data_IF_849689751493
#
_entry.id   IF_849689751493
#
_cell.length_a   1.000
_cell.length_b   1.000
_cell.length_c   1.000
_cell.angle_alpha   90.00
_cell.angle_beta   90.00
_cell.angle_gamma   90.00
#
_symmetry.space_group_name_H-M   'P 1'
#
loop_
_entity.id
_entity.type
_entity.pdbx_description
1 polymer ?
#
# COMPACT_ATOMS: atom_id res chain seq x y z
N UNK A 1 -10.05 -36.70 -22.51
CA UNK A 1 -10.78 -34.90 -22.26
C UNK A 1 -11.32 -34.85 -21.92
N UNK A 2 -12.33 -34.82 -20.38
CA UNK A 2 -13.52 -34.76 -20.22
C UNK A 2 -13.38 -34.86 -18.21
N UNK A 3 -12.45 -34.26 -17.84
CA UNK A 3 -12.22 -33.40 -16.54
C UNK A 3 -11.99 -32.04 -16.59
N UNK A 4 -12.05 -31.08 -17.41
CA UNK A 4 -11.57 -29.60 -17.16
C UNK A 4 -12.92 -29.08 -17.29
N UNK A 5 -14.31 -29.10 -17.43
CA UNK A 5 -15.45 -28.63 -17.22
C UNK A 5 -16.00 -29.01 -15.47
N UNK A 6 -15.35 -29.80 -14.77
CA UNK A 6 -16.38 -29.47 -13.62
C UNK A 6 -15.89 -28.10 -12.47
N UNK A 7 -14.69 -27.65 -12.67
CA UNK A 7 -14.61 -26.78 -12.24
C UNK A 7 -15.00 -25.33 -12.39
N UNK A 8 -15.85 -25.17 -13.53
CA UNK A 8 -16.47 -24.34 -14.14
C UNK A 8 -18.00 -24.29 -13.97
N UNK A 9 -18.46 -25.44 -13.66
CA UNK A 9 -19.83 -25.36 -13.28
C UNK A 9 -20.21 -25.37 -11.82
N UNK A 10 -18.86 -25.60 -10.69
CA UNK A 10 -18.69 -24.95 -9.47
C UNK A 10 -19.06 -23.81 -8.84
N UNK A 11 -19.07 -22.91 -10.22
CA UNK A 11 -18.59 -21.48 -9.62
C UNK A 11 -19.75 -21.09 -9.61
N UNK A 12 -20.96 -21.71 -9.84
CA UNK A 12 -22.31 -21.45 -9.65
C UNK A 12 -22.77 -22.08 -8.29
N UNK A 13 -22.30 -22.91 -7.85
CA UNK A 13 -22.14 -23.67 -6.42
C UNK A 13 -22.09 -23.07 -5.30
N UNK A 14 -21.08 -22.59 -5.17
CA UNK A 14 -20.27 -21.61 -3.92
C UNK A 14 -21.24 -20.78 -3.72
N UNK A 15 -22.79 -20.45 -4.23
CA UNK A 15 -23.59 -19.34 -3.74
C UNK A 15 -24.81 -19.79 -2.70
N UNK A 16 -25.06 -21.53 -3.01
CA UNK A 16 -25.75 -22.52 -1.93
C UNK A 16 -24.88 -23.18 -1.06
N UNK A 17 -23.39 -23.18 -0.49
CA UNK A 17 -23.06 -23.30 0.36
C UNK A 17 -23.26 -23.19 1.99
N UNK A 18 -23.36 -23.35 2.99
CA UNK A 18 -23.89 -23.35 4.38
C UNK A 18 -22.22 -23.26 4.82
N UNK A 19 -22.33 -22.46 5.75
CA UNK A 19 -20.88 -21.30 6.43
C UNK A 19 -20.06 -22.72 6.87
N UNK A 20 -20.48 -24.09 6.83
CA UNK A 20 -19.62 -25.19 7.81
C UNK A 20 -19.09 -25.91 6.24
N UNK A 21 -19.60 -26.27 5.05
CA UNK A 21 -18.92 -26.71 3.68
C UNK A 21 -17.87 -25.32 3.13
N UNK A 22 -18.66 -23.95 2.95
CA UNK A 22 -17.67 -23.32 2.36
C UNK A 22 -16.45 -22.96 3.42
N UNK A 23 -16.61 -23.56 5.10
CA UNK A 23 -14.65 -23.27 5.68
C UNK A 23 -14.38 -25.06 5.16
N UNK A 24 -14.93 -25.71 4.95
CA UNK A 24 -14.26 -27.10 4.36
C UNK A 24 -13.95 -27.12 2.90
N UNK A 25 -14.46 -26.42 2.26
CA UNK A 25 -14.10 -26.19 0.58
C UNK A 25 -13.14 -24.77 0.66
N UNK A 26 -12.37 -24.02 1.96
CA UNK A 26 -11.86 -23.39 1.54
C UNK A 26 -10.03 -24.12 2.31
N UNK A 27 -10.41 -24.73 3.24
CA UNK A 27 -9.22 -25.53 4.01
C UNK A 27 -8.96 -26.58 2.87
N UNK A 28 -9.74 -26.99 1.80
CA UNK A 28 -9.72 -28.15 0.71
C UNK A 28 -8.66 -27.79 -0.26
N UNK A 29 -9.28 -26.13 -0.40
CA UNK A 29 -8.55 -25.47 -1.34
C UNK A 29 -6.96 -24.88 -1.43
N UNK A 30 -7.13 -24.39 0.24
CA UNK A 30 -5.74 -24.19 0.78
C UNK A 30 -4.67 -25.22 0.53
N UNK A 31 -4.97 -26.54 1.27
CA UNK A 31 -3.85 -27.67 1.13
C UNK A 31 -3.92 -27.93 -0.25
N UNK A 32 -4.76 -28.29 -0.97
CA UNK A 32 -4.09 -28.18 -2.56
C UNK A 32 -3.31 -27.22 -3.23
N UNK A 33 -3.97 -25.71 -2.78
CA UNK A 33 -2.98 -24.73 -3.21
C UNK A 33 -1.36 -25.23 -2.42
N UNK A 34 -1.19 -25.60 -1.64
CA UNK A 34 0.32 -25.79 -0.71
C UNK A 34 0.41 -26.82 -1.68
N UNK A 35 0.46 -28.12 -1.47
CA UNK A 35 0.24 -28.79 -2.17
C UNK A 35 0.90 -28.99 -3.25
N UNK A 36 -0.05 -28.49 -4.31
CA UNK A 36 0.31 -28.87 -5.68
C UNK A 36 0.47 -27.95 -6.58
N UNK A 37 0.05 -26.46 -6.06
CA UNK A 37 -0.02 -25.34 -6.80
C UNK A 37 1.50 -24.33 -6.65
N UNK A 38 1.25 -24.08 -5.29
CA UNK A 38 2.89 -23.00 -4.58
C UNK A 38 4.34 -23.83 -4.74
N UNK A 39 4.37 -24.82 -5.04
CA UNK A 39 5.81 -25.44 -5.61
C UNK A 39 6.40 -24.60 -6.70
N UNK A 40 5.82 -24.80 -7.56
CA UNK A 40 5.60 -23.88 -9.20
C UNK A 40 5.93 -22.54 -9.32
N UNK A 41 5.65 -21.83 -7.45
CA UNK A 41 6.71 -20.16 -7.54
C UNK A 41 7.63 -20.40 -6.62
N UNK A 42 7.77 -21.19 -6.00
CA UNK A 42 8.78 -21.37 -5.05
C UNK A 42 10.47 -21.17 -5.29
N UNK A 43 10.51 -20.70 -6.73
CA UNK A 43 11.93 -20.82 -7.73
C UNK A 43 12.32 -19.38 -8.03
N UNK A 44 11.04 -18.72 -8.00
CA UNK A 44 10.80 -17.36 -8.55
C UNK A 44 10.79 -16.42 -7.24
N UNK A 45 12.01 -15.60 -7.13
CA UNK A 45 12.20 -14.62 -5.40
C UNK A 45 11.16 -14.07 -5.06
N UNK A 46 10.41 -13.03 -5.97
CA UNK A 46 9.32 -12.23 -5.39
C UNK A 46 8.05 -13.43 -4.74
N UNK A 47 8.08 -14.59 -5.30
CA UNK A 47 6.52 -15.26 -4.60
C UNK A 47 7.79 -16.27 -3.73
N UNK A 48 8.90 -16.46 -3.44
CA UNK A 48 9.54 -17.21 -2.56
C UNK A 48 9.54 -16.42 -1.31
N UNK A 49 9.68 -14.95 -1.50
CA UNK A 49 9.93 -13.83 -0.69
C UNK A 49 8.59 -13.90 0.70
N UNK A 50 7.77 -13.66 -0.52
CA UNK A 50 6.27 -13.57 0.08
C UNK A 50 6.09 -14.39 0.83
N UNK A 51 6.39 -15.80 0.99
CA UNK A 51 5.63 -17.31 0.78
C UNK A 51 6.86 -17.60 2.30
N UNK A 52 8.52 -17.29 2.46
CA UNK A 52 9.03 -17.68 3.42
C UNK A 52 8.90 -16.40 4.51
N UNK A 53 8.45 -15.11 3.90
CA UNK A 53 8.20 -14.21 4.92
C UNK A 53 9.61 -14.06 5.73
N UNK A 54 10.57 -13.83 5.61
CA UNK A 54 11.75 -13.96 6.19
C UNK A 54 11.73 -12.49 7.10
N UNK A 55 11.30 -11.79 6.76
CA UNK A 55 10.83 -10.75 8.05
C UNK A 55 10.01 -10.31 9.12
N UNK A 56 8.75 -11.53 8.51
CA UNK A 56 7.57 -12.15 9.47
C UNK A 56 6.59 -11.86 8.96
N UNK A 57 6.37 -11.00 7.62
CA UNK A 57 5.26 -10.69 6.71
C UNK A 57 5.67 -11.06 5.68
N UNK A 58 4.50 -11.21 4.53
CA UNK A 58 4.96 -11.63 3.13
C UNK A 58 4.75 -10.13 2.31
N UNK A 59 4.46 -9.34 2.61
CA UNK A 59 4.75 -7.78 1.83
C UNK A 59 5.67 -7.05 2.08
N UNK A 60 6.87 -7.39 2.34
CA UNK A 60 8.42 -6.52 3.14
C UNK A 60 8.92 -5.77 2.01
N UNK A 61 9.75 -5.33 2.54
CA UNK A 61 10.50 -4.20 1.59
C UNK A 61 10.92 -4.34 0.46
N UNK A 62 11.43 -5.73 0.46
CA UNK A 62 12.33 -6.12 -0.73
C UNK A 62 10.92 -6.78 -1.38
N UNK A 63 9.96 -7.53 -1.57
CA UNK A 63 8.70 -8.04 -1.85
C UNK A 63 8.78 -6.68 -3.21
N UNK A 64 8.37 -5.14 -2.51
CA UNK A 64 8.17 -3.83 -2.81
C UNK A 64 8.89 -3.39 -3.64
N UNK A 65 10.58 -3.86 -3.66
CA UNK A 65 11.49 -3.71 -4.37
C UNK A 65 11.29 -4.01 -5.67
N UNK A 66 11.16 -5.38 -5.60
CA UNK A 66 10.99 -5.83 -6.54
C UNK A 66 10.10 -5.73 -7.61
N UNK A 67 8.66 -5.33 -6.99
CA UNK A 67 7.74 -4.69 -7.43
C UNK A 67 7.79 -3.25 -8.74
N UNK A 68 8.68 -2.13 -7.64
CA UNK A 68 9.06 -0.95 -8.20
C UNK A 68 10.19 -1.19 -9.23
N UNK A 69 11.61 -2.00 -9.39
CA UNK A 69 12.56 -2.18 -10.11
C UNK A 69 11.69 -3.05 -11.61
N UNK A 70 10.72 -3.99 -11.23
CA UNK A 70 10.32 -4.78 -12.81
C UNK A 70 11.49 -5.67 -13.10
N UNK A 71 12.64 -5.96 -11.83
CA UNK A 71 13.62 -6.53 -12.82
C UNK A 71 12.65 -8.19 -13.24
N UNK A 72 13.66 -8.77 -13.54
CA UNK A 72 13.35 -10.62 -14.12
C UNK A 72 14.05 -11.26 -13.30
N UNK A 73 14.03 -11.47 -11.93
CA UNK A 73 15.18 -12.37 -11.12
C UNK A 73 14.62 -13.84 -11.39
N UNK A 74 15.65 -14.45 -11.22
CA UNK A 74 15.68 -15.88 -10.96
C UNK A 74 16.69 -16.54 -12.07
N UNK A 75 17.58 -17.83 -11.76
CA UNK A 75 18.24 -19.05 -12.27
C UNK A 75 17.35 -19.45 -13.35
N UNK A 76 16.57 -19.88 -13.85
CA UNK A 76 15.84 -20.00 -15.12
C UNK A 76 14.84 -19.70 -15.40
N UNK A 77 14.65 -19.79 -17.07
CA UNK A 77 14.18 -19.04 -17.55
C UNK A 77 12.42 -19.06 -16.87
N UNK A 78 12.03 -20.24 -16.50
CA UNK A 78 10.88 -20.33 -16.15
C UNK A 78 10.50 -19.00 -14.76
N UNK A 79 11.91 -19.49 -13.65
CA UNK A 79 11.94 -18.61 -12.43
C UNK A 79 11.66 -17.30 -13.02
N UNK A 80 12.38 -16.55 -13.67
CA UNK A 80 12.08 -15.05 -14.26
C UNK A 80 10.91 -15.18 -14.78
N UNK A 81 10.48 -15.92 -15.44
CA UNK A 81 8.67 -15.51 -15.79
C UNK A 81 7.64 -15.68 -15.01
N UNK A 82 7.64 -16.73 -13.97
CA UNK A 82 7.10 -16.55 -12.85
C UNK A 82 7.45 -15.04 -12.09
N UNK A 83 8.71 -15.09 -12.05
CA UNK A 83 9.19 -13.71 -10.64
C UNK A 83 8.11 -12.29 -11.69
N UNK A 84 8.39 -11.99 -12.82
CA UNK A 84 7.38 -11.68 -13.86
C UNK A 84 6.36 -11.30 -13.45
N UNK A 85 5.55 -12.55 -13.30
CA UNK A 85 3.72 -12.64 -12.97
C UNK A 85 3.79 -12.46 -11.70
N UNK A 86 4.55 -12.37 -11.04
CA UNK A 86 4.26 -11.75 -9.64
C UNK A 86 4.39 -10.32 -9.37
N UNK A 87 5.42 -9.53 -9.94
CA UNK A 87 5.87 -8.35 -10.41
C UNK A 87 4.72 -7.82 -11.32
N UNK A 88 4.07 -8.08 -12.00
CA UNK A 88 2.93 -7.88 -12.64
C UNK A 88 1.39 -8.30 -11.70
N UNK A 89 1.63 -9.07 -10.87
CA UNK A 89 0.42 -9.07 -9.98
C UNK A 89 0.32 -8.19 -9.07
N UNK A 90 1.82 -7.43 -8.34
CA UNK A 90 2.42 -6.06 -7.89
C UNK A 90 1.52 -5.18 -8.61
N UNK A 91 1.19 -4.81 -9.40
CA UNK A 91 0.98 -3.59 -10.44
C UNK A 91 0.57 -2.51 -9.59
N UNK A 92 -0.45 -2.61 -8.79
CA UNK A 92 -1.35 -1.89 -8.13
C UNK A 92 -0.01 -1.27 -6.69
N UNK A 93 0.57 -1.60 -6.64
CA UNK A 93 1.31 -1.08 -5.65
C UNK A 93 1.85 -0.07 -6.25
N UNK A 94 2.65 -0.05 -7.66
CA UNK A 94 3.32 0.72 -8.58
C UNK A 94 2.11 2.14 -8.84
N UNK A 95 0.86 1.88 -9.51
CA UNK A 95 0.04 3.15 -9.92
C UNK A 95 -0.43 3.72 -8.13
N UNK A 96 -0.19 3.18 -6.94
CA UNK A 96 -0.84 4.14 -6.14
C UNK A 96 0.45 4.93 -5.97
N UNK A 97 1.19 4.45 -5.88
CA UNK A 97 2.96 5.22 -5.95
C UNK A 97 2.36 6.27 -6.78
N UNK A 98 2.66 6.13 -8.01
CA UNK A 98 2.38 7.43 -9.37
C UNK A 98 1.43 8.22 -8.60
N UNK A 99 -0.16 7.92 -8.42
CA UNK A 99 -0.80 8.67 -7.97
C UNK A 99 -0.80 9.52 -6.79
N UNK A 100 0.43 9.27 -6.11
CA UNK A 100 0.71 9.66 -4.72
C UNK A 100 1.88 10.81 -5.38
N UNK A 101 2.58 10.58 -5.87
CA UNK A 101 3.50 11.24 -6.58
C UNK A 101 2.90 12.46 -7.33
N UNK A 102 2.25 11.96 -8.35
CA UNK A 102 1.11 13.17 -8.76
C UNK A 102 0.45 14.22 -8.09
N UNK A 103 0.12 13.45 -6.96
CA UNK A 103 -0.35 14.70 -6.38
C UNK A 103 0.24 15.46 -5.19
N UNK A 104 1.25 15.00 -5.02
CA UNK A 104 2.31 16.08 -3.98
C UNK A 104 2.92 16.91 -5.15
N UNK A 105 2.89 16.43 -6.56
CA UNK A 105 3.62 17.41 -7.32
C UNK A 105 2.45 18.69 -7.78
N UNK A 106 1.40 18.27 -7.93
CA UNK A 106 0.51 19.00 -8.01
C UNK A 106 0.47 20.17 -6.45
N UNK A 107 0.36 19.42 -5.40
CA UNK A 107 0.25 20.23 -4.50
C UNK A 107 1.61 21.34 -4.11
N UNK A 108 3.13 21.18 -5.16
CA UNK A 108 3.70 21.87 -5.01
C UNK A 108 3.97 22.90 -5.80
N UNK A 109 3.12 22.29 -7.22
CA UNK A 109 3.15 23.52 -8.07
C UNK A 109 1.89 24.56 -7.56
N UNK A 110 0.97 24.33 -7.07
CA UNK A 110 -0.23 24.94 -6.17
C UNK A 110 -0.17 26.03 -5.31
N UNK A 111 0.68 25.40 -4.35
CA UNK A 111 0.74 26.24 -2.96
C UNK A 111 2.22 27.21 -2.64
N UNK A 112 2.23 28.34 -3.05
CA UNK A 112 3.11 29.03 -2.66
C UNK A 112 3.54 28.94 -0.83
N UNK A 113 2.72 28.82 0.16
CA UNK A 113 3.40 28.44 1.26
C UNK A 113 4.21 27.45 1.13
N UNK A 114 5.37 27.36 2.53
CA UNK A 114 5.80 26.09 3.08
C UNK A 114 4.87 24.43 2.95
N UNK A 115 5.86 23.97 2.23
CA UNK A 115 4.46 22.36 2.64
C UNK A 115 5.03 21.20 3.56
N UNK A 116 4.39 20.63 3.89
CA UNK A 116 4.96 19.73 5.32
C UNK A 116 3.64 18.50 4.72
N UNK A 117 4.63 17.03 4.50
CA UNK A 117 4.11 16.13 3.89
C UNK A 117 4.75 14.97 5.07
N UNK A 118 3.55 14.49 5.58
CA UNK A 118 4.25 13.05 6.17
C UNK A 118 3.51 11.64 5.74
N UNK A 119 4.33 10.72 5.45
CA UNK A 119 4.29 9.01 5.06
C UNK A 119 3.95 8.43 6.27
N UNK A 120 2.91 7.28 6.77
CA UNK A 120 2.79 7.03 7.62
C UNK A 120 2.91 5.18 7.51
N UNK A 121 3.83 4.63 7.54
CA UNK A 121 3.79 3.29 7.08
C UNK A 121 4.66 3.59 5.60
N UNK A 122 5.38 4.37 5.66
CA UNK A 122 6.31 4.61 4.63
C UNK A 122 7.17 3.52 3.50
N UNK A 123 7.35 2.66 4.22
CA UNK A 123 8.13 1.30 3.49
C UNK A 123 9.13 2.17 3.18
N UNK A 124 9.82 1.86 1.72
CA UNK A 124 10.72 2.44 0.95
C UNK A 124 10.65 3.59 0.77
N UNK A 125 9.48 4.32 0.56
CA UNK A 125 8.84 5.77 -0.01
C UNK A 125 9.49 6.25 -1.40
N UNK A 126 9.07 5.10 -2.29
CA UNK A 126 9.99 5.22 -3.89
C UNK A 126 9.71 6.56 -4.00
N UNK A 127 8.25 7.12 -4.37
CA UNK A 127 7.50 8.61 -4.23
C UNK A 127 8.18 9.73 -3.89
N UNK A 128 8.60 9.54 -3.29
CA UNK A 128 9.59 10.69 -2.62
C UNK A 128 10.98 11.08 -3.40
N UNK A 129 11.57 9.87 -3.13
CA UNK A 129 13.35 9.70 -3.87
C UNK A 129 12.89 9.85 -5.39
N UNK A 130 11.72 9.39 -5.98
CA UNK A 130 11.46 9.26 -7.38
C UNK A 130 11.28 10.47 -8.13
N UNK A 131 10.30 11.34 -7.16
CA UNK A 131 10.10 12.55 -7.55
C UNK A 131 11.47 13.35 -7.44
N UNK A 132 12.07 13.69 -6.59
CA UNK A 132 13.59 14.59 -6.57
C UNK A 132 14.11 14.12 -7.00
N UNK A 133 14.47 13.31 -7.54
CA UNK A 133 15.49 12.80 -8.91
C UNK A 133 14.73 13.56 -10.23
N UNK A 134 13.76 13.96 -10.35
CA UNK A 134 13.10 14.22 -11.83
C UNK A 134 12.40 15.62 -11.57
N UNK A 135 11.67 15.78 -10.56
CA UNK A 135 11.36 17.79 -10.40
C UNK A 135 12.13 18.43 -10.71
N UNK A 136 11.45 19.29 -11.16
CA UNK A 136 12.32 20.79 -11.20
C UNK A 136 12.59 21.62 -9.82
N UNK A 137 13.90 21.96 -9.54
CA UNK A 137 14.63 22.73 -8.29
C UNK A 137 12.97 23.46 -7.72
N UNK A 138 12.74 22.81 -6.19
CA UNK A 138 11.76 23.23 -5.63
C UNK A 138 12.37 24.34 -4.98
N UNK A 139 12.04 25.43 -4.92
CA UNK A 139 12.27 26.93 -4.64
C UNK A 139 11.83 27.42 -3.15
N UNK A 140 10.23 26.54 -3.07
CA UNK A 140 9.23 26.52 -1.75
C UNK A 140 10.32 25.68 -0.54
N UNK A 141 9.72 26.31 0.89
CA UNK A 141 10.48 25.17 1.81
C UNK A 141 9.42 24.08 1.97
N UNK A 142 10.11 22.59 1.44
CA UNK A 142 9.25 21.67 1.68
C UNK A 142 9.46 20.60 2.35
N UNK A 143 8.55 20.02 3.73
CA UNK A 143 9.45 19.18 4.78
C UNK A 143 8.93 17.89 4.66
N UNK A 144 9.41 16.45 4.22
CA UNK A 144 8.64 15.32 4.58
C UNK A 144 8.98 14.64 5.70
N UNK A 145 8.54 13.72 6.45
CA UNK A 145 8.29 13.15 7.46
C UNK A 145 8.06 11.89 7.05
N UNK A 146 8.81 10.70 7.02
CA UNK A 146 8.84 8.97 6.49
C UNK A 146 8.70 8.54 8.02
N UNK A 147 7.55 7.67 8.22
CA UNK A 147 7.53 7.35 9.38
C UNK A 147 6.94 5.60 8.99
N UNK A 148 8.26 4.46 9.65
CA UNK A 148 7.84 3.01 9.70
C UNK A 148 8.16 2.30 10.54
N UNK A 149 7.82 1.52 10.87
CA UNK A 149 8.47 0.41 11.94
C UNK A 149 9.59 -0.71 11.49
N UNK A 150 9.53 -0.55 10.53
CA UNK A 150 10.89 -1.58 10.16
C UNK A 150 12.24 -0.74 9.17
N UNK A 151 13.26 -0.07 10.13
CA UNK A 151 14.02 0.34 10.00
C UNK A 151 14.79 -0.34 8.50
N UNK A 152 14.74 -1.65 8.23
CA UNK A 152 15.10 -1.80 7.21
C UNK A 152 14.49 -1.51 5.81
N UNK A 153 13.41 -0.78 5.88
CA UNK A 153 12.76 -0.33 4.74
C UNK A 153 13.02 1.33 4.75
N UNK A 154 12.86 1.78 6.20
CA UNK A 154 12.87 3.38 6.54
C UNK A 154 14.29 3.97 6.34
N UNK A 155 15.54 3.25 6.34
CA UNK A 155 17.27 4.17 6.07
C UNK A 155 17.17 3.92 4.76
N UNK A 156 17.01 2.66 4.30
CA UNK A 156 17.28 3.19 2.05
C UNK A 156 16.63 4.33 2.04
N UNK A 157 14.75 4.60 2.52
CA UNK A 157 13.98 5.28 1.99
C UNK A 157 14.54 6.86 2.32
N UNK A 158 15.02 7.10 3.38
CA UNK A 158 15.88 8.17 3.96
C UNK A 158 16.98 8.59 3.36
N UNK A 159 17.61 7.64 2.82
CA UNK A 159 18.70 7.82 2.13
C UNK A 159 18.97 8.52 0.49
N UNK A 160 17.96 7.37 0.15
CA UNK A 160 17.52 7.67 -1.30
C UNK A 160 17.29 9.13 -0.90
N UNK A 161 15.91 9.71 -0.53
CA UNK A 161 15.23 10.86 -0.59
C UNK A 161 16.42 11.97 -0.07
N UNK A 162 17.00 12.10 0.97
CA UNK A 162 18.00 13.10 1.47
C UNK A 162 19.20 13.14 0.48
N UNK A 163 20.00 11.86 -0.21
CA UNK A 163 20.38 11.83 -1.50
C UNK A 163 20.19 13.08 -2.40
N UNK A 164 18.92 12.73 -3.13
CA UNK A 164 18.33 14.08 -3.84
C UNK A 164 17.95 15.20 -3.64
N UNK A 165 17.38 14.88 -2.08
CA UNK A 165 17.09 16.48 -1.45
C UNK A 165 18.72 17.14 -1.62
N UNK A 166 19.84 17.04 -0.96
CA UNK A 166 20.88 17.62 -0.49
C UNK A 166 21.63 17.91 -1.80
N UNK A 167 21.30 17.57 -3.27
CA UNK A 167 21.98 17.58 -4.51
C UNK A 167 21.60 18.78 -4.85
N UNK A 168 20.03 18.74 -5.11
CA UNK A 168 18.96 19.00 -6.29
C UNK A 168 18.06 19.96 -5.38
N UNK A 169 18.07 19.97 -4.29
CA UNK A 169 16.80 20.90 -3.57
C UNK A 169 16.77 21.37 -1.77
N UNK A 170 17.83 22.10 -2.39
CA UNK A 170 18.55 22.64 -0.82
C UNK A 170 17.31 23.53 0.10
N UNK A 171 16.24 23.32 -0.28
CA UNK A 171 14.68 24.14 0.43
C UNK A 171 13.80 22.92 1.01
N UNK A 172 14.57 21.33 1.13
CA UNK A 172 13.48 20.69 0.77
C UNK A 172 14.61 19.36 1.98
N UNK A 173 13.78 19.49 3.38
CA UNK A 173 14.30 19.11 4.20
C UNK A 173 13.50 17.14 4.73
N UNK A 174 14.12 16.26 4.83
CA UNK A 174 14.06 15.09 4.62
C UNK A 174 14.02 14.65 6.03
N UNK A 175 13.47 13.68 6.97
CA UNK A 175 13.28 13.29 7.88
C UNK A 175 12.74 12.14 8.29
N UNK A 176 13.12 11.29 8.89
CA UNK A 176 12.67 9.53 9.59
C UNK A 176 12.31 9.22 10.80
N UNK A 177 11.58 9.08 11.15
CA UNK A 177 10.98 8.53 12.37
C UNK A 177 10.81 6.87 12.36
N UNK A 178 11.35 6.26 13.30
CA UNK A 178 11.36 4.48 13.26
C UNK A 178 9.96 4.69 14.66
N UNK A 179 9.05 3.77 14.62
CA UNK A 179 8.23 4.13 15.97
C UNK A 179 7.67 2.19 15.74
N UNK A 180 6.32 1.93 16.89
CA UNK A 180 6.28 0.32 16.47
C UNK A 180 4.89 0.79 15.63
N UNK A 181 4.30 -0.43 15.32
CA UNK A 181 2.97 -0.56 14.77
C UNK A 181 2.43 -0.11 15.57
N UNK A 182 2.01 -0.39 16.66
CA UNK A 182 0.81 0.27 17.60
C UNK A 182 0.81 1.69 17.87
N UNK A 183 1.89 2.40 17.99
CA UNK A 183 2.30 4.08 17.87
C UNK A 183 2.21 4.13 16.27
N UNK A 184 2.35 3.84 14.84
CA UNK A 184 1.93 3.86 13.97
C UNK A 184 0.71 3.90 13.57
N UNK A 185 -0.30 3.53 14.18
CA UNK A 185 -1.88 3.04 14.06
C UNK A 185 -2.45 3.86 15.35
N UNK A 186 -1.43 5.06 15.60
CA UNK A 186 -2.27 6.13 16.40
C UNK A 186 -1.96 7.89 16.29
N UNK A 187 -2.74 8.45 15.80
CA UNK A 187 -2.44 9.72 15.21
C UNK A 187 -1.66 10.79 16.45
N UNK A 188 -2.03 10.25 17.47
CA UNK A 188 -2.11 11.16 18.44
C UNK A 188 -0.51 11.28 19.03
N UNK A 189 -0.16 9.64 19.06
CA UNK A 189 1.53 9.71 19.45
C UNK A 189 2.49 10.15 18.58
N UNK A 190 2.34 9.60 16.59
CA UNK A 190 2.94 10.34 15.87
C UNK A 190 2.59 11.62 15.70
N UNK A 191 1.98 12.43 15.70
CA UNK A 191 2.15 14.00 15.27
C UNK A 191 2.28 14.65 16.81
N UNK A 192 2.62 13.93 17.88
CA UNK A 192 2.41 15.32 19.43
C UNK A 192 3.92 16.10 19.00
N UNK A 193 3.31 17.37 19.47
CA UNK A 193 3.88 18.79 19.00
C UNK A 193 4.22 18.94 17.57
N UNK A 194 3.89 17.95 16.60
CA UNK A 194 4.22 18.35 15.45
C UNK A 194 3.07 19.50 14.85
N UNK A 195 3.77 20.48 13.60
CA UNK A 195 2.87 21.36 12.87
C UNK A 195 1.90 20.55 12.04
N UNK A 196 0.93 21.35 12.24
CA UNK A 196 -0.12 21.02 11.23
C UNK A 196 0.54 21.02 9.53
N UNK A 197 -0.24 19.57 9.13
CA UNK A 197 0.37 19.05 7.59
C UNK A 197 -0.11 19.42 6.52
N UNK A 198 0.03 19.80 5.32
CA UNK A 198 -0.46 20.08 4.34
C UNK A 198 -0.41 18.89 3.10
N UNK A 199 -0.20 17.81 3.47
CA UNK A 199 -0.13 16.34 3.01
C UNK A 199 -0.26 15.27 4.10
N UNK A 200 -1.09 14.69 4.45
CA UNK A 200 -0.86 13.08 5.23
C UNK A 200 -1.24 11.78 4.32
N UNK A 201 -0.50 10.86 3.83
CA UNK A 201 -0.45 9.34 3.18
C UNK A 201 -0.34 8.15 4.01
N UNK A 202 -0.85 7.41 3.91
CA UNK A 202 -0.92 6.05 4.06
C UNK A 202 -1.22 5.07 3.12
N UNK A 203 -0.55 4.01 2.76
CA UNK A 203 -0.78 3.78 1.42
C UNK A 203 -0.82 1.88 1.94
N UNK A 204 -0.87 1.52 3.14
CA UNK A 204 -0.91 0.15 3.17
C UNK A 204 -1.47 -0.73 4.60
N UNK A 205 -0.99 0.71 5.85
CA UNK A 205 -1.54 0.30 7.42
C UNK A 205 -2.96 0.22 6.96
N UNK A 206 -3.76 0.84 6.33
CA UNK A 206 -5.78 0.50 6.63
C UNK A 206 -6.27 -0.87 6.38
N UNK A 207 -4.86 -1.84 5.35
CA UNK A 207 -5.17 -3.33 5.26
C UNK A 207 -5.43 -3.92 6.20
N UNK A 208 -4.77 -3.67 7.76
CA UNK A 208 -4.83 -4.76 8.41
C UNK A 208 -5.42 -3.95 9.70
N UNK A 209 -6.40 -2.70 9.45
CA UNK A 209 -7.36 -2.24 10.49
C UNK A 209 -8.66 -2.80 10.47
N UNK A 210 -9.59 -3.21 11.48
CA UNK A 210 -10.90 -3.24 11.29
C UNK A 210 -11.52 -2.32 11.38
N UNK A 211 -12.90 -2.13 11.22
CA UNK A 211 -13.20 -1.03 10.87
C UNK A 211 -13.98 0.21 11.58
N UNK A 212 -14.05 0.10 13.09
CA UNK A 212 -13.50 0.85 14.09
C UNK A 212 -12.70 1.44 14.24
N UNK A 213 -11.44 0.75 14.18
CA UNK A 213 -9.84 1.51 14.20
C UNK A 213 -9.92 1.90 12.97
N UNK A 214 -9.72 1.80 11.60
CA UNK A 214 -9.73 2.15 10.46
C UNK A 214 -10.15 3.83 10.46
N UNK A 215 -12.03 3.37 10.89
CA UNK A 215 -12.12 4.96 11.44
C UNK A 215 -11.38 6.13 12.22
N UNK A 216 -11.12 5.51 13.13
CA UNK A 216 -10.35 6.40 14.41
C UNK A 216 -9.08 6.49 13.81
N UNK A 217 -8.60 5.78 12.45
CA UNK A 217 -7.41 6.13 12.27
C UNK A 217 -6.98 7.31 10.93
N UNK A 218 -8.23 6.92 9.82
CA UNK A 218 -8.59 8.10 9.16
C UNK A 218 -8.91 9.53 9.73
N UNK A 219 -10.12 9.51 11.00
CA UNK A 219 -10.12 10.63 11.62
C UNK A 219 -8.91 11.08 12.51
N UNK A 220 -8.72 10.66 13.23
CA UNK A 220 -7.06 10.95 13.51
C UNK A 220 -6.17 11.67 12.50
N UNK A 221 -5.57 11.02 11.70
CA UNK A 221 -4.37 11.99 10.96
C UNK A 221 -5.41 13.05 10.14
N UNK A 222 -6.52 12.61 9.90
CA UNK A 222 -7.57 13.94 9.28
C UNK A 222 -7.58 15.33 10.10
N UNK A 223 -7.58 15.04 11.51
CA UNK A 223 -7.54 16.06 12.60
C UNK A 223 -6.34 16.90 12.41
N UNK A 224 -4.87 16.37 11.63
CA UNK A 224 -3.43 16.68 12.44
C UNK A 224 -3.01 17.83 10.49
N UNK A 225 -4.40 17.75 9.57
CA UNK A 225 -4.45 18.17 8.67
C UNK A 225 -4.22 19.96 8.71
N UNK A 226 -3.60 21.15 7.87
CA UNK A 226 -4.22 22.57 8.50
C UNK A 226 -5.28 22.50 7.52
N UNK A 227 -5.70 23.78 7.32
CA UNK A 227 -6.85 24.20 6.06
C UNK A 227 -6.48 24.06 4.95
N UNK A 228 -7.06 23.79 4.23
CA UNK A 228 -6.70 23.46 2.60
C UNK A 228 -5.54 22.06 2.72
N UNK A 229 -5.40 21.19 3.56
CA UNK A 229 -4.59 20.20 3.78
C UNK A 229 -5.10 18.80 2.89
N UNK A 230 -4.34 17.90 2.71
CA UNK A 230 -5.10 16.48 1.66
C UNK A 230 -4.61 15.56 2.96
N UNK A 231 -5.45 14.21 3.15
CA UNK A 231 -5.16 13.18 3.79
C UNK A 231 -5.20 12.02 2.44
N UNK A 232 -4.45 11.50 2.56
CA UNK A 232 -4.99 10.20 1.07
C UNK A 232 -4.49 8.90 1.76
N UNK A 233 -5.71 8.07 1.68
CA UNK A 233 -5.12 6.63 2.37
C UNK A 233 -5.71 5.81 1.13
N UNK A 234 -5.21 4.90 1.16
CA UNK A 234 -5.06 3.00 0.24
C UNK A 234 -6.04 2.16 0.85
N UNK A 235 -6.56 1.74 0.50
CA UNK A 235 -6.77 -0.10 0.69
C UNK A 235 -7.08 -0.71 -0.68
N UNK A 236 -6.62 -1.84 0.10
CA UNK A 236 -7.05 -3.36 -1.08
C UNK A 236 -9.16 -3.10 -1.17
N UNK A 237 -8.98 -3.70 -2.48
CA UNK A 237 -10.40 -3.43 -3.01
C UNK A 237 -11.05 -4.67 -2.78
N UNK A 238 -12.67 -4.93 -2.05
CA UNK A 238 -13.51 -5.81 -1.97
C UNK A 238 -14.09 -5.99 -3.35
N UNK A 239 -13.37 -6.27 -4.83
CA UNK A 239 -14.38 -6.74 -5.98
C UNK A 239 -14.17 -7.74 -6.58
N UNK A 240 -14.21 -8.14 -8.00
CA UNK A 240 -14.38 -9.66 -8.59
C UNK A 240 -12.95 -9.54 -8.84
N UNK A 241 -12.16 -8.65 -8.96
CA UNK A 241 -10.30 -8.88 -9.42
C UNK A 241 -9.86 -9.30 -8.08
N UNK A 242 -10.16 -9.39 -6.75
CA UNK A 242 -9.51 -9.49 -5.56
C UNK A 242 -8.54 -10.34 -6.01
N UNK A 243 -7.03 -9.98 -5.21
CA UNK A 243 -6.17 -11.09 -5.20
C UNK A 243 -6.48 -12.04 -4.22
N UNK A 244 -6.91 -12.48 -3.39
CA UNK A 244 -7.34 -13.17 -2.39
C UNK A 244 -6.84 -14.58 -2.89
N UNK A 245 -7.03 -15.15 -4.03
CA UNK A 245 -6.14 -16.41 -4.02
C UNK A 245 -4.45 -16.36 -3.89
N UNK A 246 -3.84 -15.65 -4.07
CA UNK A 246 -2.54 -15.66 -4.12
C UNK A 246 -2.02 -15.27 -2.66
N UNK A 247 -2.96 -14.48 -1.83
CA UNK A 247 -2.25 -13.60 -0.95
C UNK A 247 -2.97 -14.80 0.32
N UNK A 248 -4.05 -15.34 0.66
CA UNK A 248 -4.55 -16.11 1.39
C UNK A 248 -3.85 -17.70 1.11
N UNK A 249 -4.10 -17.94 -0.13
CA UNK A 249 -3.74 -19.65 -0.23
C UNK A 249 -2.72 -19.77 -0.53
N UNK A 250 -1.26 -18.99 -1.07
CA UNK A 250 -0.02 -19.54 -1.06
C UNK A 250 0.29 -18.28 0.19
N UNK A 251 0.44 -16.95 0.19
CA UNK A 251 1.11 -16.57 1.05
C UNK A 251 0.94 -16.20 2.58
N UNK A 252 -0.24 -17.20 3.01
CA UNK A 252 -1.19 -16.77 4.54
C UNK A 252 -0.99 -15.29 4.41
N UNK A 253 -1.53 -14.76 3.70
CA UNK A 253 -1.33 -12.64 3.71
C UNK A 253 -3.29 -11.98 3.64
N UNK A 254 -3.59 -12.00 4.88
CA UNK A 254 -4.99 -11.79 5.05
C UNK A 254 -4.82 -10.01 5.88
N UNK A 255 -5.86 -9.75 4.57
CA UNK A 255 -6.23 -8.42 4.41
C UNK A 255 -7.29 -8.26 4.73
N UNK A 256 -7.80 -6.86 5.11
CA UNK A 256 -9.05 -6.50 5.44
C UNK A 256 -9.41 -5.82 4.25
N UNK A 257 -10.10 -6.53 2.87
CA UNK A 257 -10.48 -5.85 1.86
C UNK A 257 -12.13 -5.01 1.74
N UNK A 258 -12.27 -3.73 1.70
CA UNK A 258 -13.39 -2.54 1.27
C UNK A 258 -14.04 -2.71 0.46
N UNK A 259 -15.08 -2.22 0.58
CA UNK A 259 -15.98 -1.67 -0.91
C UNK A 259 -15.57 -0.45 -1.03
N UNK A 260 -15.89 0.28 -2.42
CA UNK A 260 -16.42 1.68 -2.21
C UNK A 260 -16.81 2.57 -1.88
N UNK A 261 -18.03 1.88 -1.10
CA UNK A 261 -19.16 2.44 0.19
C UNK A 261 -18.17 2.50 1.62
N UNK A 262 -17.97 1.39 1.64
CA UNK A 262 -17.01 1.22 2.80
C UNK A 262 -15.27 2.23 3.15
N UNK A 263 -15.21 2.67 1.97
CA UNK A 263 -14.43 4.29 2.23
C UNK A 263 -14.98 5.10 2.35
N UNK A 264 -15.82 5.62 1.85
CA UNK A 264 -16.42 6.51 1.97
C UNK A 264 -16.98 6.92 3.60
N UNK A 265 -17.45 5.47 4.04
CA UNK A 265 -18.14 5.35 5.63
C UNK A 265 -16.32 5.75 6.51
N UNK A 266 -15.35 5.68 5.91
CA UNK A 266 -14.49 5.59 7.13
C UNK A 266 -14.30 7.68 7.27
N UNK A 267 -15.08 8.07 6.56
CA UNK A 267 -15.55 9.81 6.28
C UNK A 267 -16.49 10.77 6.79
N UNK A 268 -17.69 9.71 7.24
CA UNK A 268 -18.43 10.04 7.78
C UNK A 268 -18.34 10.57 9.11
N UNK A 269 -18.35 11.70 9.37
CA UNK A 269 -18.60 12.36 10.48
C UNK A 269 -17.93 13.88 10.66
N UNK A 270 -16.86 13.72 9.53
CA UNK A 270 -15.26 14.61 9.29
C UNK A 270 -16.58 15.87 8.62
N UNK A 271 -15.76 17.39 8.72
CA UNK A 271 -16.04 18.31 8.29
C UNK A 271 -15.17 18.97 6.70
N UNK A 272 -15.46 17.43 5.66
CA UNK A 272 -14.68 17.78 4.70
C UNK A 272 -14.93 17.99 3.25
N UNK A 273 -14.33 19.35 3.02
CA UNK A 273 -14.83 20.08 1.69
C UNK A 273 -14.73 19.30 0.70
N UNK A 274 -14.00 17.78 0.54
CA UNK A 274 -13.96 17.15 -0.66
C UNK A 274 -13.74 15.83 0.06
N UNK A 275 -14.84 14.74 -0.29
CA UNK A 275 -14.25 12.93 -0.26
C UNK A 275 -14.39 12.93 -1.82
N UNK A 276 -13.37 12.09 -1.90
CA UNK A 276 -13.35 11.26 -3.02
C UNK A 276 -12.60 10.14 -2.74
N UNK A 277 -13.30 8.59 -3.40
CA UNK A 277 -13.02 7.48 -3.78
C UNK A 277 -12.19 7.21 -4.79
N UNK A 278 -11.25 6.66 -5.16
CA UNK A 278 -11.27 6.29 -6.91
C UNK A 278 -10.68 5.20 -6.66
N UNK A 279 -10.55 4.02 -7.75
CA UNK A 279 -9.97 2.67 -7.80
C UNK A 279 -8.43 2.90 -8.68
N UNK A 280 -7.74 2.19 -8.34
CA UNK A 280 -5.77 2.02 -9.29
C UNK A 280 -6.60 1.49 -10.70
N UNK A 281 -5.90 1.57 -11.89
CA UNK A 281 -5.90 0.91 -12.93
C UNK A 281 -5.97 -0.31 -12.84
N UNK A 282 -5.47 -0.69 -12.23
CA UNK A 282 -6.01 -2.53 -12.14
C UNK A 282 -7.07 -3.11 -11.28
N UNK A 283 -8.16 -1.99 -11.02
CA UNK A 283 -9.21 -2.18 -9.58
C UNK A 283 -8.76 -2.67 -8.49
N UNK A 284 -7.49 -3.30 -7.69
CA UNK A 284 -6.87 -3.62 -6.99
C UNK A 284 -7.07 -3.29 -5.38
N UNK A 285 -7.34 -1.79 -5.77
CA UNK A 285 -6.88 -0.60 -4.49
C UNK A 285 -7.78 0.33 -4.84
N UNK A 286 -8.68 0.73 -3.73
CA UNK A 286 -9.15 2.38 -3.33
C UNK A 286 -7.99 3.16 -2.78
N UNK A 287 -8.32 4.28 -3.39
CA UNK A 287 -7.60 5.53 -3.26
C UNK A 287 -8.93 6.46 -2.30
N UNK A 288 -9.06 6.94 -0.92
CA UNK A 288 -9.98 8.08 -0.35
C UNK A 288 -8.90 8.65 -0.13
N UNK A 289 -9.12 10.14 -0.95
CA UNK A 289 -8.78 11.62 -0.98
C UNK A 289 -10.11 12.36 -0.02
N UNK A 290 -9.17 13.26 1.21
CA UNK A 290 -9.99 14.19 1.75
C UNK A 290 -9.25 15.64 1.85
N UNK A 291 -10.36 16.44 1.39
CA UNK A 291 -9.62 17.95 1.73
C UNK A 291 -9.99 18.15 2.81
N UNK A 292 -9.63 19.23 3.62
CA UNK A 292 -9.58 19.93 4.99
C UNK A 292 -10.25 21.33 3.98
N UNK A 293 -11.54 21.58 5.19
CA UNK A 293 -11.63 23.54 4.73
C UNK A 293 -10.73 24.24 4.93
#
# INVERSE_FOLDING_TARGET
MRRGNALIDEYQTMASLNRFEMRNLKKALKQYTERFVTPHFLDAPVWARSYYKPLGYPGDFQVMKYVYDRGQEGETLYAQLMHFLGVEMGAFVRNRMQFTRDLIQTLLAEKDAPIRITNVGCGMAYEVASLLETIDPITKRVHFTLVDQDDRALEPAYLMAHKQSKRHHPNVVVESFNTTFKKLTQPSALFDQQPRQTLIYSLGILDYLPARKAKQFVHGLYERLEPGGYLLIANVADGPNKLMWPLSYIFDWELIYRTEQEMYQLATGLDAASVKVQQDATNHVHLLLLQKP
#
